data_IF_095235179790
#
_entry.id   IF_095235179790
#
_cell.length_a   1.000
_cell.length_b   1.000
_cell.length_c   1.000
_cell.angle_alpha   90.00
_cell.angle_beta   90.00
_cell.angle_gamma   90.00
#
_symmetry.space_group_name_H-M   'P 1'
#
loop_
_entity.id
_entity.type
_entity.pdbx_description
1 polymer ?
#
# COMPACT_ATOMS: atom_id res chain seq x y z
N UNK A 1 -15.01 -9.07 3.80
CA UNK A 1 -14.05 -8.11 2.59
C UNK A 1 -14.47 -8.34 0.92
N UNK A 2 -15.37 -7.53 0.14
CA UNK A 2 -15.30 -8.06 -0.87
C UNK A 2 -14.24 -7.95 -1.67
N UNK A 3 -14.08 -9.40 -2.81
CA UNK A 3 -12.52 -8.55 -3.48
C UNK A 3 -12.54 -7.77 -4.33
N UNK A 4 -13.75 -7.27 -4.50
CA UNK A 4 -13.38 -5.81 -5.15
C UNK A 4 -13.03 -4.72 -4.41
N UNK A 5 -13.26 -4.72 -3.40
CA UNK A 5 -12.95 -3.63 -2.26
C UNK A 5 -11.56 -4.09 -1.86
N UNK A 6 -11.18 -5.10 -1.76
CA UNK A 6 -9.64 -5.53 -2.13
C UNK A 6 -8.96 -4.60 -2.81
N UNK A 7 -9.30 -5.22 -4.14
CA UNK A 7 -8.88 -4.72 -5.41
C UNK A 7 -8.23 -2.83 -5.47
N UNK A 8 -9.40 -2.62 -5.29
CA UNK A 8 -9.80 -0.78 -5.28
C UNK A 8 -8.30 -0.01 -4.18
N UNK A 9 -8.33 -1.03 -3.59
CA UNK A 9 -7.55 -0.39 -2.16
C UNK A 9 -5.91 -1.06 -2.68
N UNK A 10 -5.62 -2.50 -2.90
CA UNK A 10 -4.37 -2.68 -3.53
C UNK A 10 -3.95 -1.57 -4.89
N UNK A 11 -5.05 -1.27 -5.75
CA UNK A 11 -4.67 -0.34 -6.55
C UNK A 11 -4.17 1.32 -6.50
N UNK A 12 -4.55 1.41 -5.52
CA UNK A 12 -4.23 2.78 -4.62
C UNK A 12 -2.61 3.25 -4.28
N UNK A 13 -1.94 1.69 -3.83
CA UNK A 13 -0.83 1.62 -3.72
C UNK A 13 0.32 1.47 -4.81
N UNK A 14 -0.48 0.99 -6.27
CA UNK A 14 0.41 1.09 -7.68
C UNK A 14 0.58 3.19 -8.00
N UNK A 15 -0.66 3.82 -7.75
CA UNK A 15 -0.68 5.31 -7.64
C UNK A 15 0.16 6.10 -7.15
N UNK A 16 0.43 5.40 -5.80
CA UNK A 16 1.37 5.94 -5.05
C UNK A 16 2.92 5.74 -5.29
N UNK A 17 3.05 4.74 -5.57
CA UNK A 17 4.20 3.88 -5.97
C UNK A 17 4.81 4.89 -7.42
N UNK A 18 3.72 4.63 -8.47
CA UNK A 18 4.47 5.49 -9.36
C UNK A 18 5.40 6.70 -9.66
N UNK A 19 4.53 8.13 -8.51
CA UNK A 19 5.20 8.98 -8.28
C UNK A 19 6.17 8.80 -7.44
N UNK A 20 6.04 7.78 -7.12
CA UNK A 20 7.08 8.01 -6.19
C UNK A 20 8.70 7.48 -6.48
N UNK A 21 9.64 8.79 -6.25
CA UNK A 21 11.06 8.69 -6.94
C UNK A 21 11.78 6.75 -6.72
N UNK A 22 11.75 6.94 -5.11
CA UNK A 22 11.93 5.71 -4.82
C UNK A 22 11.55 4.72 -3.85
N UNK A 23 11.81 3.55 -3.44
CA UNK A 23 11.31 2.50 -3.00
C UNK A 23 11.72 2.88 -0.92
N UNK A 24 12.22 3.97 -1.08
CA UNK A 24 13.02 4.18 0.52
C UNK A 24 12.32 3.94 1.22
N UNK A 25 13.04 4.15 2.68
CA UNK A 25 12.07 4.49 3.92
C UNK A 25 11.57 6.01 4.01
N UNK A 26 12.03 6.66 3.56
CA UNK A 26 10.92 8.08 3.21
C UNK A 26 9.70 7.76 2.63
N UNK A 27 10.14 7.34 1.52
CA UNK A 27 8.80 7.37 0.85
C UNK A 27 7.64 6.11 1.38
N UNK A 28 8.32 5.41 2.34
CA UNK A 28 6.96 4.29 2.96
C UNK A 28 6.52 5.48 3.92
N UNK A 29 7.10 6.27 4.96
CA UNK A 29 6.77 7.11 5.88
C UNK A 29 6.16 8.40 5.16
N UNK A 30 6.19 8.84 4.08
CA UNK A 30 5.40 10.18 3.24
C UNK A 30 3.42 9.23 2.83
N UNK A 31 4.10 7.90 2.42
CA UNK A 31 2.82 7.46 1.90
C UNK A 31 2.07 6.64 3.22
N UNK A 32 2.92 6.29 4.49
CA UNK A 32 2.29 5.67 5.36
C UNK A 32 1.06 7.28 6.40
N UNK A 33 1.91 8.38 6.41
CA UNK A 33 1.14 9.76 6.59
C UNK A 33 -0.05 10.15 6.10
N UNK A 34 0.34 9.88 5.00
CA UNK A 34 -1.13 9.97 3.76
C UNK A 34 -1.89 9.27 4.02
N UNK A 35 -1.83 7.85 4.12
CA UNK A 35 -3.12 6.77 4.08
C UNK A 35 -3.60 7.29 5.85
N UNK A 36 -3.07 7.49 6.41
CA UNK A 36 -3.02 7.92 8.00
C UNK A 36 -4.35 9.01 7.84
N UNK A 37 -3.99 10.41 7.72
CA UNK A 37 -4.37 11.27 7.06
C UNK A 37 -5.44 11.26 5.70
N UNK A 38 -6.06 10.72 5.10
CA UNK A 38 -6.89 10.48 4.16
C UNK A 38 -6.02 11.17 3.20
N UNK A 39 -5.48 11.84 2.91
CA UNK A 39 -4.53 12.88 1.46
C UNK A 39 -4.35 12.26 0.49
N UNK A 40 -5.47 12.54 -0.10
CA UNK A 40 -5.62 11.65 -1.34
C UNK A 40 -6.08 9.83 -1.61
N UNK A 41 -6.48 9.56 -0.11
CA UNK A 41 -6.56 8.08 0.19
C UNK A 41 -8.03 7.84 0.65
N UNK A 42 -8.99 7.64 -0.42
CA UNK A 42 -10.37 7.83 0.08
C UNK A 42 -10.84 7.01 0.65
N UNK A 43 -10.11 5.75 1.34
CA UNK A 43 -10.70 5.08 2.42
C UNK A 43 -9.87 4.86 4.01
N UNK A 44 -10.16 4.56 4.86
CA UNK A 44 -9.58 4.79 5.89
C UNK A 44 -8.24 3.76 5.90
N UNK A 45 -7.02 4.13 6.59
CA UNK A 45 -6.20 3.14 7.01
C UNK A 45 -6.02 1.97 7.15
N UNK A 46 -7.21 1.66 7.81
CA UNK A 46 -7.37 0.30 8.52
C UNK A 46 -7.47 -0.71 6.88
N UNK A 47 -8.59 0.10 5.80
CA UNK A 47 -8.96 -1.05 5.20
C UNK A 47 -7.49 -1.13 3.72
N UNK A 48 -6.52 -0.50 3.52
CA UNK A 48 -5.13 -0.01 3.14
C UNK A 48 -4.26 -1.45 4.00
N UNK A 49 -4.15 -0.99 5.33
CA UNK A 49 -3.86 -1.74 5.71
C UNK A 49 -3.77 -3.77 5.90
N UNK A 50 -5.34 -3.50 5.75
CA UNK A 50 -6.04 -5.04 5.37
C UNK A 50 -5.17 -5.71 3.60
N UNK A 51 -5.63 -4.77 3.38
CA UNK A 51 -5.02 -4.70 1.65
C UNK A 51 -3.74 -5.05 1.20
N UNK A 52 -2.92 -4.54 1.99
CA UNK A 52 -1.56 -4.77 2.04
C UNK A 52 -1.83 -5.89 2.39
N UNK A 53 -1.69 -6.46 3.62
CA UNK A 53 -1.90 -8.05 4.62
C UNK A 53 -2.44 -9.08 3.51
N UNK A 54 -3.17 -8.99 2.87
CA UNK A 54 -3.56 -9.85 1.96
C UNK A 54 -3.08 -9.98 0.78
N UNK A 55 -2.41 -8.95 -0.22
CA UNK A 55 -1.10 -9.08 -0.73
C UNK A 55 -0.11 -9.89 -0.11
N UNK A 56 0.65 -9.00 0.32
CA UNK A 56 1.88 -9.99 1.28
C UNK A 56 1.27 -11.54 1.65
N UNK A 57 -0.25 -12.02 1.84
CA UNK A 57 -0.16 -13.19 2.38
C UNK A 57 -0.25 -14.05 1.01
N UNK A 58 -1.06 -13.01 -0.13
CA UNK A 58 -0.63 -14.16 -1.05
C UNK A 58 0.51 -14.28 -1.52
N UNK A 59 1.85 -13.44 -1.17
CA UNK A 59 3.27 -13.44 -1.53
C UNK A 59 3.20 -12.83 -3.24
N UNK A 60 2.72 -12.58 -3.75
CA UNK A 60 2.11 -12.47 -4.99
C UNK A 60 1.62 -10.58 -5.44
N UNK A 61 1.28 -9.91 -6.49
CA UNK A 61 1.53 -8.84 -6.35
C UNK A 61 -0.30 -9.03 -7.53
N UNK A 62 -1.04 -8.80 -7.50
CA UNK A 62 -2.23 -9.30 -8.56
C UNK A 62 -1.75 -8.99 -9.91
N UNK A 63 -1.70 -9.62 -11.18
CA UNK A 63 -1.02 -9.60 -12.42
C UNK A 63 -1.99 -8.12 -12.79
N UNK A 64 -2.74 -7.51 -12.61
CA UNK A 64 -3.22 -6.19 -12.93
C UNK A 64 -2.64 -4.82 -12.43
N UNK A 65 -2.52 -5.56 -11.15
CA UNK A 65 -1.48 -4.43 -10.56
C UNK A 65 0.10 -3.87 -10.60
N UNK A 66 0.32 -5.52 -10.74
CA UNK A 66 1.95 -5.35 -11.32
C UNK A 66 1.97 -4.82 -12.87
N UNK A 67 0.83 -4.92 -13.51
CA UNK A 67 1.14 -4.50 -14.52
C UNK A 67 1.38 -2.85 -14.60
N UNK A 68 0.71 -2.52 -14.08
CA UNK A 68 0.37 -0.83 -13.59
C UNK A 68 1.91 -0.16 -13.24
N UNK A 69 2.88 -1.24 -12.38
CA UNK A 69 4.09 -0.90 -12.10
C UNK A 69 5.13 -1.15 -12.84
N UNK A 70 5.91 -1.09 -14.03
CA UNK A 70 6.51 -1.81 -14.92
C UNK A 70 7.90 -1.01 -14.48
N UNK A 71 7.95 -0.27 -13.71
CA UNK A 71 9.47 0.48 -13.21
C UNK A 71 10.29 -0.25 -12.35
N UNK A 72 9.79 -1.09 -11.12
CA UNK A 72 10.28 -2.08 -10.31
C UNK A 72 9.67 -3.32 -10.46
N UNK A 73 10.73 -4.06 -9.83
CA UNK A 73 10.44 -5.85 -10.25
C UNK A 73 9.33 -6.16 -8.70
N UNK A 74 8.53 -7.13 -9.30
CA UNK A 74 7.77 -7.65 -8.31
C UNK A 74 8.14 -7.52 -6.86
N UNK A 75 9.60 -8.57 -6.83
CA UNK A 75 10.27 -8.39 -5.34
C UNK A 75 10.20 -7.41 -4.76
N UNK A 76 10.72 -6.64 -5.12
CA UNK A 76 11.08 -5.03 -4.43
C UNK A 76 9.89 -4.50 -4.26
N UNK A 77 8.43 -4.55 -5.12
CA UNK A 77 7.34 -4.08 -4.63
C UNK A 77 6.75 -4.81 -3.01
N UNK A 78 7.12 -6.38 -3.35
CA UNK A 78 6.57 -6.94 -1.80
C UNK A 78 7.71 -6.76 -0.91
N UNK A 79 8.95 -5.95 -0.87
CA UNK A 79 9.84 -5.56 0.21
C UNK A 79 8.94 -4.35 0.86
N UNK A 80 8.61 -3.62 -0.10
CA UNK A 80 8.38 -2.33 0.25
C UNK A 80 6.86 -2.18 1.50
N UNK A 81 6.27 -2.93 -0.25
CA UNK A 81 4.73 -3.53 0.88
C UNK A 81 5.09 -4.27 2.44
N UNK A 82 5.66 -4.65 2.54
CA UNK A 82 6.14 -5.57 3.92
C UNK A 82 6.70 -4.06 4.80
N UNK A 83 7.39 -3.68 4.49
CA UNK A 83 8.11 -2.37 4.99
C UNK A 83 6.82 -1.00 5.72
N UNK A 84 6.15 -1.53 4.48
CA UNK A 84 4.50 -0.18 4.80
C UNK A 84 3.86 -0.56 5.53
N UNK A 85 3.58 -2.46 6.11
CA UNK A 85 3.02 -2.99 6.31
C UNK A 85 3.11 -2.54 8.02
N UNK A 86 4.25 -2.60 8.39
CA UNK A 86 5.07 -2.69 9.45
C UNK A 86 5.46 -1.33 9.70
N UNK A 87 5.23 -0.12 9.32
CA UNK A 87 4.82 1.13 9.68
C UNK A 87 3.28 1.57 9.71
N UNK A 88 2.59 1.20 9.32
CA UNK A 88 1.24 1.45 9.69
C UNK A 88 0.80 0.60 10.49
N UNK A 89 1.47 -0.67 11.15
CA UNK A 89 0.87 -1.46 11.98
C UNK A 89 1.66 -0.44 13.52
N UNK A 90 2.79 0.13 13.39
CA UNK A 90 3.71 0.85 14.29
C UNK A 90 2.96 2.09 14.51
N UNK A 91 2.42 2.68 13.70
CA UNK A 91 1.82 3.99 13.84
C UNK A 91 -0.11 3.84 14.58
N UNK A 92 -0.19 2.70 14.79
CA UNK A 92 -1.35 2.37 15.56
C UNK A 92 -1.57 2.77 16.97
N UNK A 93 -2.70 3.43 17.75
CA UNK A 93 -4.20 3.15 16.99
C UNK A 93 -4.48 4.69 15.60
N UNK A 94 -4.63 4.29 14.64
CA UNK A 94 -4.95 5.27 13.69
C UNK A 94 -6.33 5.83 14.19
N UNK A 95 -5.66 7.51 13.78
CA UNK A 95 -7.28 8.02 13.81
C UNK A 95 -8.37 8.11 13.26
N UNK A 96 -9.45 7.71 14.20
CA UNK A 96 -11.12 7.71 13.26
C UNK A 96 -11.08 8.74 12.43
N UNK A 97 -11.78 8.59 11.18
CA UNK A 97 -12.00 9.83 10.31
C UNK A 97 -13.30 10.55 10.69
#
# INVERSE_FOLDING_TARGET
MDANSVRGSVNAVPYGIDFAADLGDDTVRRLADSMIHQRHFPRPAAQYAEAVKAVLAAGQIPPQSLAMSTRYPEAELLDFLRRLDRHLDELRPWPEP
#
